data_IF_245517580153
#
_entry.id   IF_245517580153
#
_cell.length_a   1.000
_cell.length_b   1.000
_cell.length_c   1.000
_cell.angle_alpha   90.00
_cell.angle_beta   90.00
_cell.angle_gamma   90.00
#
_symmetry.space_group_name_H-M   'P 1'
#
loop_
_entity.id
_entity.type
_entity.pdbx_description
1 polymer ?
#
# COMPACT_ATOMS: atom_id res chain seq x y z
N UNK A 1 3.35 -11.21 -11.04
CA UNK A 1 3.47 -12.14 -9.40
C UNK A 1 1.89 -12.34 -9.09
N UNK A 2 1.41 -13.18 -9.97
CA UNK A 2 -0.37 -13.73 -9.34
C UNK A 2 -0.01 -15.40 -9.20
N UNK A 3 -0.01 -15.50 -8.08
CA UNK A 3 0.00 -17.00 -7.54
C UNK A 3 -1.01 -17.31 -8.14
N UNK A 4 -0.70 -18.67 -9.06
CA UNK A 4 -2.04 -18.79 -9.44
C UNK A 4 -2.26 -20.28 -8.45
N UNK A 5 -3.57 -19.15 -7.51
CA UNK A 5 -4.46 -20.27 -6.41
C UNK A 5 -5.06 -19.49 -5.65
N UNK A 6 -4.78 -17.60 -5.46
CA UNK A 6 -5.60 -17.14 -5.05
C UNK A 6 -7.26 -16.91 -5.29
N UNK A 7 -8.40 -17.32 -4.51
CA UNK A 7 -9.58 -17.57 -5.10
C UNK A 7 -10.47 -15.81 -5.35
N UNK A 8 -11.15 -15.29 -5.88
CA UNK A 8 -11.77 -14.64 -7.03
C UNK A 8 -11.87 -13.42 -6.16
N UNK A 9 -11.47 -12.14 -5.56
CA UNK A 9 -11.38 -11.87 -4.70
C UNK A 9 -12.65 -11.04 -4.41
N UNK A 10 -13.06 -10.81 -3.03
CA UNK A 10 -14.54 -9.79 -2.93
C UNK A 10 -14.15 -8.25 -3.46
N UNK A 11 -14.92 -7.46 -3.82
CA UNK A 11 -14.91 -6.47 -4.26
C UNK A 11 -14.08 -5.17 -3.62
N UNK A 12 -13.38 -5.46 -2.48
CA UNK A 12 -12.67 -4.66 -2.03
C UNK A 12 -10.65 -5.32 -1.58
N UNK A 13 -9.77 -5.13 -2.55
CA UNK A 13 -8.71 -6.23 -2.69
C UNK A 13 -7.58 -5.28 -2.00
N UNK A 14 -7.17 -5.81 -1.07
CA UNK A 14 -6.30 -5.73 -0.05
C UNK A 14 -4.74 -6.64 -0.21
N UNK A 15 -3.64 -6.43 -0.34
CA UNK A 15 -2.69 -7.53 -0.84
C UNK A 15 -1.49 -7.07 0.11
N UNK A 16 -0.56 -7.97 0.65
CA UNK A 16 0.35 -7.64 1.16
C UNK A 16 1.68 -7.39 0.51
N UNK A 17 2.40 -5.98 1.29
CA UNK A 17 3.40 -5.66 0.46
C UNK A 17 4.56 -6.38 0.70
N UNK A 18 5.65 -6.59 -0.66
CA UNK A 18 6.68 -7.13 -0.89
C UNK A 18 7.51 -7.05 0.15
N UNK A 19 8.07 -7.47 1.23
CA UNK A 19 9.03 -7.02 2.46
C UNK A 19 10.44 -7.46 1.65
N UNK A 20 10.74 -8.46 0.92
CA UNK A 20 12.02 -8.24 -0.38
C UNK A 20 12.78 -7.85 -0.51
N UNK A 21 12.48 -6.50 -0.89
CA UNK A 21 13.51 -5.39 -1.29
C UNK A 21 13.89 -4.48 -1.15
N UNK A 22 13.25 -4.16 0.22
CA UNK A 22 13.21 -2.49 0.41
C UNK A 22 14.50 -3.02 2.00
N UNK A 23 15.48 -2.29 1.89
CA UNK A 23 16.72 -1.61 2.44
C UNK A 23 16.05 -1.03 4.19
N UNK A 24 16.96 -0.82 5.00
CA UNK A 24 16.09 0.41 5.98
C UNK A 24 16.35 1.71 5.17
N UNK A 25 16.32 1.94 3.89
CA UNK A 25 16.68 3.04 3.08
C UNK A 25 15.69 2.97 2.09
N UNK A 26 15.02 3.81 1.82
CA UNK A 26 13.88 4.01 1.18
C UNK A 26 13.88 4.55 -0.20
N UNK A 27 13.89 4.87 -1.65
CA UNK A 27 14.16 5.28 -2.49
C UNK A 27 12.90 6.56 -2.67
N UNK A 28 13.06 7.04 -3.15
CA UNK A 28 12.49 9.26 -3.35
C UNK A 28 11.69 8.76 -4.39
N UNK A 29 11.50 7.73 -5.08
CA UNK A 29 10.93 7.44 -6.18
C UNK A 29 9.21 8.02 -5.47
N UNK A 30 8.50 8.89 -6.41
CA UNK A 30 7.05 9.00 -6.11
C UNK A 30 6.13 8.11 -7.26
N UNK A 31 5.69 6.67 -6.34
CA UNK A 31 4.90 5.73 -6.55
C UNK A 31 3.48 5.62 -5.72
N UNK A 32 2.34 6.45 -5.69
CA UNK A 32 2.28 6.59 -4.40
C UNK A 32 0.56 5.22 -3.88
N UNK A 33 0.97 4.33 -2.88
CA UNK A 33 0.32 3.61 -2.65
C UNK A 33 -0.84 3.84 -1.56
N UNK A 34 -1.90 2.98 -1.43
CA UNK A 34 -3.05 3.02 -0.23
C UNK A 34 -3.21 2.34 0.98
N UNK A 35 -2.37 2.67 2.01
CA UNK A 35 -2.66 1.50 2.84
C UNK A 35 -4.16 0.99 3.51
N UNK A 36 -4.53 -0.11 3.79
CA UNK A 36 -5.95 -0.25 4.44
C UNK A 36 -6.35 0.74 5.51
N UNK A 37 -4.78 1.54 6.27
CA UNK A 37 -5.45 2.57 7.24
C UNK A 37 -5.68 4.17 6.86
N UNK A 38 -6.10 3.95 5.43
CA UNK A 38 -6.23 5.25 4.17
C UNK A 38 -5.43 6.08 4.45
N UNK A 39 -4.04 5.91 4.75
CA UNK A 39 -2.84 7.16 4.86
C UNK A 39 -2.38 6.78 2.88
N UNK A 40 -2.18 7.64 2.36
CA UNK A 40 -1.29 7.52 1.08
C UNK A 40 0.22 7.30 1.25
N UNK A 41 1.02 6.47 1.06
CA UNK A 41 2.32 6.17 1.65
C UNK A 41 3.16 6.53 0.10
N UNK A 42 3.89 7.23 -0.02
CA UNK A 42 4.68 8.33 -1.13
C UNK A 42 5.64 7.13 -2.17
N UNK A 43 5.92 5.89 -1.87
CA UNK A 43 5.72 4.53 -2.32
C UNK A 43 5.56 3.84 -1.46
N UNK A 44 5.58 1.79 -1.95
CA UNK A 44 5.82 1.12 -1.63
C UNK A 44 6.82 0.65 -0.50
N UNK A 45 8.27 0.86 -0.45
CA UNK A 45 8.85 1.27 0.60
C UNK A 45 8.63 1.72 1.72
N UNK A 46 8.05 3.07 1.53
CA UNK A 46 7.78 3.35 2.71
C UNK A 46 6.13 3.39 3.80
N UNK A 47 5.41 2.46 2.52
CA UNK A 47 4.40 1.79 3.22
C UNK A 47 4.63 0.62 3.87
N UNK A 48 5.93 -0.04 3.77
CA UNK A 48 6.42 -1.09 4.51
C UNK A 48 7.47 -1.24 5.43
N UNK A 49 7.94 0.65 5.16
CA UNK A 49 8.20 0.73 6.68
C UNK A 49 7.60 1.45 7.77
N UNK A 50 6.61 1.83 7.77
CA UNK A 50 5.43 1.70 8.37
C UNK A 50 4.86 0.36 8.90
N UNK A 51 4.92 -0.50 8.41
CA UNK A 51 4.53 -1.87 9.04
C UNK A 51 5.61 -2.19 9.86
N UNK A 52 6.98 -2.12 9.30
CA UNK A 52 7.87 -2.71 10.59
C UNK A 52 8.37 -1.64 11.92
N UNK A 53 8.11 0.02 11.68
CA UNK A 53 8.62 0.64 12.92
C UNK A 53 7.32 0.81 13.52
N UNK A 54 5.76 0.37 13.07
CA UNK A 54 4.37 0.82 14.14
C UNK A 54 4.22 -1.08 14.42
N UNK A 55 5.04 -1.73 14.05
CA UNK A 55 4.40 -3.10 13.93
C UNK A 55 2.92 -3.28 13.59
N UNK A 56 2.35 -2.62 12.72
CA UNK A 56 0.96 -2.52 12.34
C UNK A 56 0.49 -3.81 11.25
N UNK A 57 -0.48 -4.18 11.83
CA UNK A 57 -1.42 -4.70 10.51
C UNK A 57 -1.18 -3.94 9.06
N UNK A 58 -0.32 -3.64 8.42
CA UNK A 58 -1.19 -2.78 7.04
C UNK A 58 -0.87 -3.34 6.02
N UNK A 59 -2.10 -3.19 5.21
CA UNK A 59 -2.14 -3.95 3.85
C UNK A 59 -1.87 -2.67 3.07
N UNK A 60 -1.38 -3.17 1.63
CA UNK A 60 -1.72 -2.01 0.69
C UNK A 60 -3.27 -2.31 -0.27
N UNK A 61 -3.99 -1.43 -0.27
CA UNK A 61 -5.30 -1.25 -0.38
C UNK A 61 -5.08 -0.81 -1.74
N UNK A 62 -6.74 -0.90 -2.46
CA UNK A 62 -6.57 -0.94 -3.91
C UNK A 62 -7.93 0.42 -4.07
N UNK A 63 -8.23 0.37 -2.76
CA UNK A 63 -9.29 1.48 -2.05
C UNK A 63 -9.34 2.84 -2.92
N UNK A 64 -10.34 3.28 -3.88
CA UNK A 64 -10.47 4.98 -4.14
C UNK A 64 -10.24 5.45 -2.90
N UNK A 65 -9.93 5.39 -1.93
CA UNK A 65 -10.40 6.52 -0.63
C UNK A 65 -9.02 7.26 -0.39
N UNK A 66 -7.87 6.29 -0.50
CA UNK A 66 -6.78 7.44 -0.39
C UNK A 66 -6.97 7.78 -2.19
N UNK A 67 -6.43 9.15 -1.65
CA UNK A 67 -7.05 10.10 -3.39
C UNK A 67 -8.38 10.70 -3.48
N UNK A 68 -9.05 10.28 -2.92
CA UNK A 68 -10.61 11.00 -3.19
C UNK A 68 -10.13 12.43 -2.58
N UNK A 69 -9.28 12.92 -1.67
CA UNK A 69 -8.67 14.38 -1.29
C UNK A 69 -7.96 14.57 -2.31
N UNK A 70 -7.48 14.22 -3.36
CA UNK A 70 -6.87 14.79 -4.39
C UNK A 70 -7.44 15.08 -5.79
N UNK A 71 -8.44 14.80 -6.04
CA UNK A 71 -9.37 15.56 -6.68
C UNK A 71 -11.13 15.42 -6.72
N UNK A 72 -11.22 16.44 -5.50
CA UNK A 72 -12.99 16.47 -4.81
C UNK A 72 -12.52 17.61 -4.28
N UNK A 73 -12.03 18.94 -4.70
CA UNK A 73 -11.61 20.35 -4.75
C UNK A 73 -11.51 21.02 -6.05
N UNK A 74 -12.93 21.20 -6.35
CA UNK A 74 -13.01 22.02 -8.03
C UNK A 74 -12.12 23.37 -8.36
#
# INVERSE_FOLDING_TARGET
WSKSGDPPPPPFFCYKPNCKYYSNICPLNYSPMCGTNEITYSNECMLYSAIKFKYALLLISINPRCGLYAVAHG
#
